data_IF_771717130668
#
_entry.id   IF_771717130668
#
_cell.length_a   1.000
_cell.length_b   1.000
_cell.length_c   1.000
_cell.angle_alpha   90.00
_cell.angle_beta   90.00
_cell.angle_gamma   90.00
#
_symmetry.space_group_name_H-M   'P 1'
#
loop_
_entity.id
_entity.type
_entity.pdbx_description
1 polymer ?
#
# COMPACT_ATOMS: atom_id res chain seq x y z
N UNK A 1 13.67 -1.75 26.36
CA UNK A 1 14.20 -2.25 25.20
C UNK A 1 13.32 -3.02 24.10
N UNK A 2 13.88 -2.66 22.62
CA UNK A 2 13.19 -3.37 21.25
C UNK A 2 13.46 -5.10 22.18
N UNK A 3 12.14 -5.14 21.56
CA UNK A 3 11.73 -7.20 22.53
C UNK A 3 12.41 -8.04 21.18
N UNK A 4 12.61 -7.67 20.41
CA UNK A 4 13.85 -8.03 19.42
C UNK A 4 14.79 -7.51 18.34
N UNK A 5 15.17 -7.80 17.91
CA UNK A 5 16.17 -7.00 16.52
C UNK A 5 15.76 -6.82 14.99
N UNK A 6 14.87 -8.40 15.12
CA UNK A 6 14.19 -8.09 13.88
C UNK A 6 13.15 -10.02 13.81
N UNK A 7 12.24 -9.22 13.31
CA UNK A 7 11.52 -10.87 12.58
C UNK A 7 11.51 -11.24 11.30
N UNK A 8 11.66 -11.90 10.73
CA UNK A 8 11.47 -12.64 9.40
C UNK A 8 10.30 -12.83 9.05
N UNK A 9 9.45 -12.59 8.13
CA UNK A 9 8.37 -13.23 7.39
C UNK A 9 8.31 -13.11 5.71
N UNK A 10 8.66 -14.11 5.12
CA UNK A 10 8.74 -14.24 4.01
C UNK A 10 10.01 -13.75 3.62
N UNK A 11 10.51 -13.08 2.57
CA UNK A 11 12.21 -12.51 2.64
C UNK A 11 11.55 -11.08 3.03
N UNK A 12 10.64 -10.41 4.44
CA UNK A 12 10.91 -9.46 4.35
C UNK A 12 11.23 -9.31 6.41
N UNK A 13 11.96 -8.59 6.34
CA UNK A 13 12.87 -8.29 7.73
C UNK A 13 12.14 -7.46 8.58
N UNK A 14 10.54 -7.40 9.52
CA UNK A 14 10.42 -6.18 10.24
C UNK A 14 11.80 -5.93 11.23
N UNK A 15 11.91 -4.55 11.65
CA UNK A 15 11.92 -3.87 12.85
C UNK A 15 11.44 -4.17 14.24
N UNK A 16 11.57 -3.99 15.36
CA UNK A 16 10.28 -3.89 16.52
C UNK A 16 9.23 -2.82 16.13
N UNK A 17 9.90 -1.71 15.44
CA UNK A 17 9.12 -0.35 15.24
C UNK A 17 8.12 -0.44 13.84
N UNK A 18 8.67 -1.39 12.79
CA UNK A 18 7.95 -1.97 11.53
C UNK A 18 7.08 -3.01 12.47
N UNK A 19 7.64 -3.61 12.87
CA UNK A 19 6.11 -4.94 13.29
C UNK A 19 5.24 -4.31 14.05
N UNK A 20 5.54 -3.69 15.02
CA UNK A 20 4.45 -2.69 15.44
C UNK A 20 3.39 -1.74 14.79
N UNK A 21 3.94 -0.97 14.06
CA UNK A 21 3.20 0.02 13.09
C UNK A 21 2.87 -0.72 11.88
N UNK A 22 3.09 -1.88 11.98
CA UNK A 22 2.39 -2.56 10.58
C UNK A 22 1.17 -3.48 11.42
N UNK A 23 0.62 -3.47 12.47
CA UNK A 23 -0.23 -4.27 13.06
C UNK A 23 -1.04 -3.02 13.23
N UNK A 24 -0.79 -1.91 13.49
CA UNK A 24 -1.45 -0.43 13.75
C UNK A 24 -2.45 0.05 12.91
N UNK A 25 -1.53 -0.23 11.51
CA UNK A 25 -2.00 0.48 10.19
C UNK A 25 -3.22 -0.58 9.64
N UNK A 26 -3.44 -1.88 10.29
CA UNK A 26 -3.86 -2.98 9.33
C UNK A 26 -5.65 -2.46 8.85
N UNK A 27 -6.15 -1.98 10.55
CA UNK A 27 -7.58 -1.50 10.29
C UNK A 27 -7.60 -0.43 9.22
N UNK A 28 -6.91 0.60 9.02
CA UNK A 28 -6.77 1.78 7.88
C UNK A 28 -6.69 0.94 6.50
N UNK A 29 -5.94 0.05 6.33
CA UNK A 29 -5.63 -0.49 5.16
C UNK A 29 -7.10 -1.27 4.72
N UNK A 30 -7.58 -1.67 5.54
CA UNK A 30 -9.20 -2.55 5.60
C UNK A 30 -10.17 -1.64 5.09
N UNK A 31 -10.15 -0.16 5.83
CA UNK A 31 -11.09 0.70 5.79
C UNK A 31 -10.90 1.26 4.19
N UNK A 32 -9.48 1.33 3.86
CA UNK A 32 -9.14 1.72 2.03
C UNK A 32 -9.64 1.06 1.20
N UNK A 33 -9.71 -0.26 1.17
CA UNK A 33 -10.17 -1.23 0.30
C UNK A 33 -11.81 -1.08 0.75
N UNK A 34 -12.50 -1.20 1.45
CA UNK A 34 -14.10 -1.02 1.78
C UNK A 34 -14.44 0.39 1.01
N UNK A 35 -13.73 1.39 1.42
CA UNK A 35 -14.26 2.78 0.86
C UNK A 35 -15.10 3.01 -0.22
N UNK A 36 -15.02 2.63 -1.03
CA UNK A 36 -15.47 3.11 -2.21
C UNK A 36 -16.51 1.90 -2.84
N UNK A 37 -16.55 0.71 -2.78
CA UNK A 37 -17.77 -0.18 -3.31
C UNK A 37 -18.12 -1.26 -2.50
N UNK A 38 -19.06 -2.02 -2.56
CA UNK A 38 -19.38 -3.42 -2.61
C UNK A 38 -18.40 -3.89 -2.40
N UNK A 39 -18.10 -4.75 -1.23
CA UNK A 39 -17.40 -5.70 -0.78
C UNK A 39 -17.85 -7.00 -1.26
N UNK A 40 -16.76 -7.80 -2.32
CA UNK A 40 -16.86 -9.04 -3.14
C UNK A 40 -17.12 -10.00 -1.58
N UNK A 41 -18.28 -11.06 -1.60
CA UNK A 41 -18.56 -12.26 -0.83
C UNK A 41 -16.87 -13.09 -0.61
N UNK A 42 -16.11 -13.28 -1.81
CA UNK A 42 -14.95 -13.88 -0.98
C UNK A 42 -14.12 -13.15 -0.02
N UNK A 43 -14.02 -11.98 -0.56
CA UNK A 43 -13.32 -10.85 0.35
C UNK A 43 -13.25 -10.86 2.02
N UNK A 44 -15.18 -10.71 2.20
CA UNK A 44 -15.75 -10.91 3.46
C UNK A 44 -15.18 -12.21 3.96
N UNK A 45 -15.66 -12.98 3.61
CA UNK A 45 -15.36 -15.06 3.97
C UNK A 45 -13.47 -14.65 4.45
N UNK A 46 -12.94 -14.42 3.39
CA UNK A 46 -11.43 -14.02 4.04
C UNK A 46 -11.06 -13.28 5.39
N UNK A 47 -12.04 -12.06 5.31
CA UNK A 47 -11.55 -11.34 6.13
C UNK A 47 -12.17 -12.16 7.56
N UNK A 48 -13.17 -12.85 7.76
CA UNK A 48 -13.67 -13.21 8.68
C UNK A 48 -12.94 -14.55 8.97
N UNK A 49 -12.28 -15.61 8.33
CA UNK A 49 -11.07 -16.32 8.26
C UNK A 49 -9.64 -15.59 9.27
N UNK A 50 -9.55 -14.40 8.44
CA UNK A 50 -8.13 -13.72 8.89
C UNK A 50 -8.31 -13.84 10.26
N UNK A 51 -10.09 -12.77 10.19
CA UNK A 51 -9.99 -12.11 11.69
C UNK A 51 -10.29 -13.50 13.44
N UNK A 52 -10.73 -14.59 12.45
CA UNK A 52 -10.67 -15.44 13.72
C UNK A 52 -9.58 -15.54 13.97
N UNK A 53 -8.29 -16.25 13.19
CA UNK A 53 -6.79 -16.45 13.30
C UNK A 53 -6.57 -15.32 14.49
N UNK A 54 -6.23 -13.92 13.69
CA UNK A 54 -6.00 -13.55 14.36
C UNK A 54 -6.24 -13.23 15.90
N UNK A 55 -7.65 -13.17 15.90
CA UNK A 55 -8.49 -13.55 17.45
C UNK A 55 -7.50 -14.54 18.23
N UNK A 56 -7.38 -15.69 17.63
CA UNK A 56 -6.22 -16.69 18.30
C UNK A 56 -5.28 -16.59 18.58
N UNK A 57 -4.48 -16.52 17.19
CA UNK A 57 -3.23 -15.68 18.10
C UNK A 57 -2.31 -14.82 18.60
N UNK A 58 -3.30 -14.01 19.10
CA UNK A 58 -3.07 -13.03 20.21
C UNK A 58 -3.90 -13.21 21.64
N UNK A 59 -4.68 -14.68 21.38
CA UNK A 59 -5.49 -14.75 22.97
C UNK A 59 -6.60 -13.94 22.76
N UNK A 60 -7.07 -13.21 22.18
CA UNK A 60 -8.45 -12.69 22.44
C UNK A 60 -9.52 -13.52 21.86
N UNK A 61 -10.82 -12.58 22.19
CA UNK A 61 -12.34 -13.28 22.20
C UNK A 61 -12.73 -12.64 20.84
N UNK A 62 -13.03 -13.59 19.77
CA UNK A 62 -13.54 -13.11 18.58
C UNK A 62 -15.02 -12.59 18.86
N UNK A 63 -15.00 -11.35 18.12
CA UNK A 63 -16.54 -10.00 18.59
C UNK A 63 -17.15 -11.18 17.22
N UNK A 64 -18.26 -10.54 17.20
CA UNK A 64 -19.30 -11.25 16.24
C UNK A 64 -19.09 -10.61 15.07
N UNK A 65 -18.67 -11.66 13.81
CA UNK A 65 -18.52 -11.28 12.46
C UNK A 65 -19.63 -11.21 11.64
N UNK A 66 -21.12 -10.52 11.72
CA UNK A 66 -21.92 -10.53 11.44
C UNK A 66 -21.65 -8.74 10.83
N UNK A 67 -21.24 -7.91 11.16
CA UNK A 67 -20.12 -6.42 11.02
C UNK A 67 -19.02 -6.86 10.49
N UNK A 68 -18.17 -7.27 9.24
CA UNK A 68 -16.78 -7.44 9.13
C UNK A 68 -15.72 -6.53 9.81
N UNK A 69 -16.57 -4.77 9.41
CA UNK A 69 -15.82 -4.14 9.67
C UNK A 69 -15.71 -3.48 10.93
N UNK A 70 -16.88 -3.88 11.27
CA UNK A 70 -16.61 -3.39 13.61
C UNK A 70 -16.05 -4.12 13.76
N UNK A 71 -15.91 -5.43 13.13
CA UNK A 71 -15.27 -6.73 13.49
C UNK A 71 -13.52 -6.84 13.64
N UNK A 72 -13.27 -6.06 12.19
CA UNK A 72 -12.15 -5.68 12.05
C UNK A 72 -10.98 -4.64 13.11
N UNK A 73 -12.31 -3.50 13.09
CA UNK A 73 -11.80 -2.56 14.00
C UNK A 73 -11.45 -3.37 15.22
N UNK A 74 -12.35 -4.04 15.82
CA UNK A 74 -12.45 -4.36 17.26
C UNK A 74 -11.43 -5.65 17.81
N UNK A 75 -11.17 -6.17 16.30
CA UNK A 75 -9.54 -7.17 17.16
C UNK A 75 -8.46 -6.07 16.77
N UNK A 76 -8.12 -5.62 15.50
CA UNK A 76 -7.00 -4.87 15.55
C UNK A 76 -6.57 -4.48 16.89
N UNK A 77 -7.81 -3.50 17.26
CA UNK A 77 -7.66 -2.90 18.37
C UNK A 77 -7.25 -3.67 19.53
N UNK A 78 -7.79 -4.63 19.96
CA UNK A 78 -7.25 -5.50 20.68
C UNK A 78 -6.12 -6.21 20.81
N UNK A 79 -5.38 -5.95 19.84
CA UNK A 79 -4.64 -6.65 19.30
C UNK A 79 -3.14 -6.05 19.91
N UNK A 80 -3.44 -4.45 19.04
CA UNK A 80 -2.59 -3.65 19.77
C UNK A 80 -2.30 -3.32 21.53
N UNK A 81 -3.60 -3.43 22.12
CA UNK A 81 -3.74 -3.30 23.53
C UNK A 81 -2.92 -4.59 24.19
N UNK A 82 -3.20 -5.66 23.48
CA UNK A 82 -2.34 -6.58 24.10
C UNK A 82 -1.06 -6.79 23.57
N UNK A 83 -0.39 -5.80 22.38
CA UNK A 83 0.65 -6.21 21.66
C UNK A 83 2.50 -5.81 22.76
N UNK A 84 1.94 -5.42 23.80
CA UNK A 84 3.55 -5.71 24.62
C UNK A 84 3.33 -7.01 25.55
N UNK A 85 2.27 -7.91 25.26
CA UNK A 85 2.13 -8.80 26.00
C UNK A 85 2.58 -9.87 25.41
N UNK A 86 2.53 -9.58 24.10
CA UNK A 86 2.94 -10.75 23.07
C UNK A 86 4.29 -11.45 22.80
N UNK A 87 4.74 -12.54 22.82
CA UNK A 87 5.85 -12.97 22.11
C UNK A 87 6.37 -12.71 20.68
N UNK A 88 7.51 -12.98 20.48
CA UNK A 88 7.95 -12.73 19.20
C UNK A 88 7.68 -13.95 18.06
N UNK A 89 7.12 -15.27 18.66
CA UNK A 89 6.78 -15.78 17.70
C UNK A 89 5.09 -15.90 17.71
N UNK A 90 4.26 -15.18 18.42
CA UNK A 90 2.85 -14.57 18.03
C UNK A 90 3.15 -13.47 17.05
N UNK A 91 3.87 -12.21 17.53
CA UNK A 91 3.99 -11.06 16.60
C UNK A 91 4.57 -11.88 15.14
N UNK A 92 5.19 -12.76 15.22
CA UNK A 92 5.60 -13.31 13.88
C UNK A 92 4.79 -13.72 12.67
N UNK A 93 3.13 -14.83 13.91
CA UNK A 93 2.55 -15.50 12.99
C UNK A 93 1.60 -14.57 13.05
N UNK A 94 1.01 -13.36 13.59
CA UNK A 94 0.27 -12.57 13.09
C UNK A 94 0.64 -11.94 11.69
N UNK A 95 1.87 -11.39 11.99
CA UNK A 95 2.26 -11.04 10.40
C UNK A 95 2.02 -11.84 9.12
N UNK A 96 2.55 -13.01 9.46
CA UNK A 96 2.41 -14.39 8.53
C UNK A 96 0.84 -14.39 7.86
N UNK A 97 0.10 -14.22 9.42
CA UNK A 97 -1.58 -14.33 8.32
C UNK A 97 -1.99 -13.15 7.74
N UNK A 98 -1.87 -11.97 8.24
CA UNK A 98 -1.67 -10.08 7.09
C UNK A 98 -0.91 -10.92 5.91
N UNK A 99 0.22 -11.42 5.61
CA UNK A 99 0.79 -11.65 4.36
C UNK A 99 0.13 -13.03 3.29
N UNK A 100 -0.94 -14.03 4.16
CA UNK A 100 -1.62 -14.89 3.64
C UNK A 100 -2.71 -13.76 3.26
N UNK A 101 -3.20 -13.30 3.87
CA UNK A 101 -4.70 -12.74 3.44
C UNK A 101 -4.53 -11.83 2.52
N UNK A 102 -4.03 -10.30 2.34
CA UNK A 102 -4.13 -9.20 1.56
C UNK A 102 -4.09 -9.83 0.13
N UNK A 103 -2.91 -10.83 -0.06
CA UNK A 103 -2.77 -11.09 -1.27
C UNK A 103 -4.12 -12.18 -2.02
N UNK A 104 -4.81 -12.55 -1.15
CA UNK A 104 -5.92 -13.24 -1.64
C UNK A 104 -7.21 -12.51 -1.95
N UNK A 105 -7.39 -11.14 -1.91
CA UNK A 105 -8.20 -10.07 -2.13
C UNK A 105 -7.87 -9.72 -3.75
N UNK A 106 -7.89 -10.59 -4.69
CA UNK A 106 -7.36 -10.08 -6.29
C UNK A 106 -8.23 -10.56 -6.91
N UNK A 107 -8.10 -9.66 -8.62
CA UNK A 107 -9.19 -9.66 -9.02
C UNK A 107 -8.00 -10.85 -10.55
N UNK A 108 -9.25 -11.57 -10.99
CA UNK A 108 -8.65 -12.56 -11.96
C UNK A 108 -8.38 -11.95 -13.66
N UNK A 109 -9.29 -10.43 -13.38
CA UNK A 109 -9.50 -10.18 -15.00
C UNK A 109 -8.65 -8.74 -15.05
N UNK A 110 -7.96 -8.61 -16.37
CA UNK A 110 -7.35 -7.81 -16.72
C UNK A 110 -8.19 -6.39 -17.21
N UNK A 111 -8.62 -5.31 -16.20
CA UNK A 111 -9.10 -4.60 -16.60
C UNK A 111 -9.17 -2.92 -17.57
N UNK A 112 -7.43 -3.05 -16.98
CA UNK A 112 -6.59 -1.53 -17.49
C UNK A 112 -5.43 -2.27 -18.33
N UNK A 113 -4.62 -1.77 -19.01
CA UNK A 113 -3.59 -1.75 -19.94
C UNK A 113 -2.92 -0.63 -19.71
N UNK A 114 -1.81 0.40 -19.07
CA UNK A 114 -1.55 1.21 -19.75
C UNK A 114 0.31 0.97 -19.99
N UNK A 115 1.10 1.77 -19.62
CA UNK A 115 2.68 1.57 -19.89
C UNK A 115 3.17 2.42 -18.75
N UNK A 116 4.13 1.72 -17.93
CA UNK A 116 5.41 2.93 -17.41
C UNK A 116 5.84 4.01 -17.63
N UNK A 117 5.12 5.11 -17.11
CA UNK A 117 5.64 6.25 -18.19
C UNK A 117 7.20 7.06 -17.61
N UNK A 118 7.10 6.75 -16.25
CA UNK A 118 8.34 7.38 -15.50
C UNK A 118 8.58 6.19 -14.32
N UNK A 119 9.80 6.05 -13.57
CA UNK A 119 10.59 5.51 -12.66
C UNK A 119 11.68 6.63 -12.00
N UNK A 120 11.41 6.32 -10.54
CA UNK A 120 11.79 7.16 -9.64
C UNK A 120 12.33 6.92 -8.37
N UNK A 121 13.46 7.22 -8.43
CA UNK A 121 14.11 6.62 -7.20
C UNK A 121 15.32 7.44 -6.25
N UNK A 122 15.44 7.70 -5.44
CA UNK A 122 16.33 8.65 -4.92
C UNK A 122 15.95 9.47 -3.14
N UNK A 123 16.43 9.91 -2.37
CA UNK A 123 16.42 10.13 -1.10
C UNK A 123 15.99 11.12 -1.21
N UNK A 124 14.72 11.60 -0.76
CA UNK A 124 14.33 12.85 -0.57
C UNK A 124 13.66 13.22 -1.65
N UNK A 125 12.61 14.86 -1.71
CA UNK A 125 12.07 14.81 -2.75
C UNK A 125 12.65 15.92 -3.75
N UNK A 126 12.18 16.55 -4.80
CA UNK A 126 11.79 15.36 -5.77
C UNK A 126 12.33 14.25 -6.23
N UNK A 127 12.19 13.00 -6.07
CA UNK A 127 12.74 11.87 -6.51
C UNK A 127 13.41 12.09 -8.08
N UNK A 128 14.41 11.65 -8.40
CA UNK A 128 15.01 11.45 -9.10
C UNK A 128 15.07 10.38 -10.54
N UNK A 129 14.85 10.85 -11.75
CA UNK A 129 14.22 9.96 -12.48
C UNK A 129 14.95 8.71 -12.86
N UNK A 130 14.82 7.53 -13.45
CA UNK A 130 15.56 6.16 -14.12
C UNK A 130 14.92 5.73 -14.80
N UNK A 131 16.02 4.84 -15.75
CA UNK A 131 15.27 4.22 -16.77
C UNK A 131 14.56 3.13 -16.12
N UNK A 132 15.26 2.42 -15.44
CA UNK A 132 14.85 1.07 -14.93
C UNK A 132 14.83 0.40 -13.10
N UNK A 133 14.32 -0.42 -12.53
CA UNK A 133 14.38 -0.02 -11.49
C UNK A 133 14.65 -2.24 -11.34
N UNK A 134 15.53 -2.41 -10.09
CA UNK A 134 15.17 -3.44 -9.74
C UNK A 134 14.22 -3.42 -8.80
N UNK A 135 13.30 -4.25 -8.40
CA UNK A 135 11.76 -4.18 -7.20
C UNK A 135 11.85 -5.07 -6.71
N UNK A 136 12.31 -5.21 -5.49
CA UNK A 136 11.78 -5.90 -4.29
C UNK A 136 11.22 -5.83 -3.45
N UNK A 137 11.25 -6.68 -2.45
CA UNK A 137 10.05 -6.91 -1.25
C UNK A 137 9.83 -5.73 -0.59
N UNK A 138 10.88 -4.63 -0.27
CA UNK A 138 10.93 -3.45 0.18
C UNK A 138 10.84 -2.05 -0.84
N UNK A 139 10.38 -2.96 -2.41
CA UNK A 139 10.43 -1.40 -2.98
C UNK A 139 11.85 -1.10 -4.22
N UNK A 140 11.82 -0.11 -4.66
CA UNK A 140 12.81 -0.02 -5.84
C UNK A 140 14.40 -0.44 -4.63
N UNK A 141 15.25 -0.45 -5.25
CA UNK A 141 16.60 -0.85 -5.25
C UNK A 141 17.32 0.36 -5.22
N UNK A 142 17.74 0.86 -4.13
CA UNK A 142 18.45 2.12 -3.97
C UNK A 142 17.73 3.83 -3.83
N UNK A 143 16.57 3.56 -3.90
CA UNK A 143 15.74 3.82 -2.83
C UNK A 143 15.64 4.12 -1.68
N UNK A 144 15.48 5.38 -0.90
CA UNK A 144 15.55 5.91 0.35
C UNK A 144 14.71 5.92 0.71
N UNK A 145 13.98 5.81 1.73
CA UNK A 145 12.84 6.33 2.40
C UNK A 145 13.10 6.95 3.69
N UNK A 146 13.38 8.26 3.84
CA UNK A 146 13.90 8.73 5.32
C UNK A 146 13.22 8.73 6.15
N UNK A 147 11.77 8.85 6.07
CA UNK A 147 11.03 8.48 7.32
C UNK A 147 10.32 7.01 7.48
N UNK A 148 11.13 6.18 8.16
CA UNK A 148 10.32 4.73 7.88
C UNK A 148 9.02 4.46 9.05
N UNK A 149 8.89 5.76 10.24
CA UNK A 149 7.68 5.62 11.18
C UNK A 149 6.63 5.57 10.01
N UNK A 150 6.78 6.66 9.44
CA UNK A 150 5.28 6.54 7.89
C UNK A 150 5.12 5.98 6.60
N UNK A 151 6.77 5.45 6.12
CA UNK A 151 7.26 5.32 5.05
C UNK A 151 7.62 3.91 5.08
N UNK A 152 8.08 2.81 3.94
CA UNK A 152 8.67 2.14 3.65
C UNK A 152 8.40 0.46 4.42
N UNK A 153 7.35 0.87 5.08
CA UNK A 153 6.59 -0.59 5.61
C UNK A 153 5.88 -2.13 4.28
N UNK A 154 6.02 -3.36 4.20
CA UNK A 154 5.73 -4.15 3.22
C UNK A 154 4.40 -3.42 2.25
N UNK A 155 3.48 -2.96 2.51
CA UNK A 155 2.08 -2.47 1.91
C UNK A 155 2.95 -1.07 1.74
N UNK A 156 3.77 -0.19 2.12
CA UNK A 156 4.43 0.80 1.59
C UNK A 156 5.66 0.65 0.43
N UNK A 157 5.56 -0.71 0.16
CA UNK A 157 6.91 -0.94 -0.77
C UNK A 157 6.98 0.10 -2.24
N UNK A 158 6.02 0.25 -2.51
CA UNK A 158 6.01 0.96 -3.91
C UNK A 158 4.85 2.22 -3.85
N UNK A 159 5.14 3.67 -4.22
CA UNK A 159 4.50 4.52 -4.22
C UNK A 159 3.78 4.21 -5.78
N UNK A 160 2.39 4.56 -6.32
CA UNK A 160 2.20 4.80 -7.74
C UNK A 160 1.27 5.76 -7.97
N UNK A 161 1.52 6.37 -9.02
CA UNK A 161 0.41 7.44 -9.54
C UNK A 161 0.09 7.17 -11.21
N UNK A 162 -1.07 8.01 -11.99
CA UNK A 162 -1.13 8.17 -12.90
C UNK A 162 -0.68 9.25 -13.42
N UNK A 163 -0.69 9.33 -15.04
CA UNK A 163 -0.32 10.61 -15.56
C UNK A 163 -1.24 11.45 -15.56
N UNK A 164 -2.43 10.86 -15.90
CA UNK A 164 -3.80 11.05 -15.73
C UNK A 164 -4.30 12.55 -14.38
N UNK A 165 -3.90 11.84 -13.25
CA UNK A 165 -4.18 12.46 -12.23
C UNK A 165 -2.97 13.55 -12.32
N UNK A 166 -1.63 13.51 -12.59
CA UNK A 166 -0.55 14.59 -12.53
C UNK A 166 -1.29 15.88 -13.85
N UNK A 167 -1.74 15.64 -15.23
CA UNK A 167 -2.01 16.24 -15.90
C UNK A 167 -3.76 17.18 -15.36
N UNK A 168 -4.11 16.53 -14.88
CA UNK A 168 -5.50 17.10 -14.08
C UNK A 168 -4.81 18.18 -12.88
N UNK A 169 -4.10 17.77 -12.08
CA UNK A 169 -3.52 19.00 -11.07
C UNK A 169 -2.71 19.94 -11.82
N UNK A 170 -2.16 19.54 -12.60
CA UNK A 170 -1.15 20.40 -13.48
C UNK A 170 -2.73 21.80 -14.11
N UNK A 171 -3.31 21.57 -14.94
CA UNK A 171 -4.66 21.65 -15.31
C UNK A 171 -5.21 23.34 -14.64
N UNK A 172 -5.43 22.48 -13.30
CA UNK A 172 -5.63 23.15 -11.85
C UNK A 172 -4.79 24.65 -11.76
N UNK A 173 -3.53 24.21 -12.23
CA UNK A 173 -2.66 25.34 -12.14
C UNK A 173 -1.77 25.08 -10.85
N UNK A 174 -1.35 23.47 -10.46
CA UNK A 174 -0.35 23.18 -9.87
C UNK A 174 0.77 23.03 -10.48
N UNK A 175 2.10 23.26 -9.87
CA UNK A 175 3.66 23.00 -10.54
C UNK A 175 4.14 21.88 -10.08
N UNK A 176 3.35 20.75 -10.38
CA UNK A 176 3.46 19.53 -10.23
C UNK A 176 4.23 18.48 -11.35
N UNK A 177 4.93 18.07 -11.05
CA UNK A 177 5.46 17.00 -11.73
C UNK A 177 5.88 15.65 -11.50
N UNK A 178 5.78 14.39 -13.02
CA UNK A 178 6.37 13.32 -12.01
C UNK A 178 7.92 13.31 -11.20
N UNK A 179 7.60 12.06 -10.30
CA UNK A 179 8.89 12.22 -9.21
C UNK A 179 8.35 12.88 -7.82
N UNK A 180 7.68 14.57 -8.04
CA UNK A 180 7.20 15.31 -7.61
C UNK A 180 7.08 14.86 -5.85
N UNK A 181 5.44 14.37 -6.42
CA UNK A 181 4.97 13.94 -4.73
C UNK A 181 5.89 12.80 -4.13
N UNK A 182 6.68 12.32 -4.88
CA UNK A 182 7.81 10.97 -4.05
C UNK A 182 6.93 9.13 -4.46
N UNK A 183 6.15 9.43 -5.61
CA UNK A 183 6.01 8.28 -6.54
C UNK A 183 7.15 7.59 -6.54
N UNK A 184 7.22 6.51 -6.79
CA UNK A 184 8.08 5.07 -7.83
C UNK A 184 7.96 4.91 -9.37
N UNK A 185 6.88 4.67 -9.56
CA UNK A 185 5.99 4.16 -11.01
C UNK A 185 4.79 5.27 -11.17
N UNK A 186 5.45 6.21 -12.16
CA UNK A 186 4.45 6.90 -12.97
C UNK A 186 3.21 6.27 -14.14
N UNK A 187 2.77 5.84 -14.34
CA UNK A 187 1.57 5.14 -15.80
C UNK A 187 0.65 5.81 -16.35
N UNK A 188 0.99 6.13 -17.72
CA UNK A 188 0.18 6.56 -18.31
C UNK A 188 -0.74 5.20 -19.13
N UNK A 189 -1.75 5.92 -19.75
CA UNK A 189 -2.57 5.15 -20.29
C UNK A 189 -4.22 3.99 -19.36
N UNK A 190 -3.95 4.61 -18.23
CA UNK A 190 -4.86 4.18 -17.21
C UNK A 190 -5.50 5.26 -16.55
N UNK A 191 -6.84 5.82 -16.23
CA UNK A 191 -7.64 6.28 -15.83
C UNK A 191 -7.62 6.65 -14.13
N UNK A 192 -7.47 7.44 -13.74
CA UNK A 192 -7.01 8.19 -12.14
C UNK A 192 -7.41 6.89 -11.68
N UNK A 193 -8.90 7.38 -11.52
CA UNK A 193 -9.95 6.49 -11.02
C UNK A 193 -10.06 5.21 -10.92
N UNK A 194 -9.27 4.46 -11.97
CA UNK A 194 -9.10 2.83 -11.60
C UNK A 194 -8.21 2.60 -10.85
N UNK A 195 -7.20 2.92 -10.01
CA UNK A 195 -6.41 3.15 -9.02
C UNK A 195 -6.50 3.19 -7.81
N UNK A 196 -7.55 2.02 -6.76
CA UNK A 196 -7.93 1.50 -5.92
C UNK A 196 -7.58 0.73 -5.15
N UNK A 197 -7.32 0.84 -3.96
CA UNK A 197 -6.77 -0.51 -2.91
C UNK A 197 -7.54 -1.72 -3.33
N UNK A 198 -7.28 -2.61 -3.22
CA UNK A 198 -7.22 -4.19 -3.67
C UNK A 198 -6.97 -4.74 -4.92
N UNK A 199 -6.79 -3.48 -5.65
CA UNK A 199 -6.49 -3.54 -7.10
C UNK A 199 -5.06 -4.26 -7.49
N UNK A 200 -4.69 -5.21 -7.98
CA UNK A 200 -3.49 -5.98 -8.59
C UNK A 200 -3.04 -5.62 -9.54
N UNK A 201 -1.62 -5.64 -9.80
CA UNK A 201 -1.09 -5.40 -11.04
C UNK A 201 0.04 -6.48 -11.65
N UNK A 202 0.76 -6.08 -12.65
CA UNK A 202 1.58 -6.91 -13.11
C UNK A 202 2.42 -6.04 -14.42
N UNK A 203 3.55 -5.58 -13.89
CA UNK A 203 4.64 -5.38 -14.82
C UNK A 203 5.49 -6.67 -15.14
N UNK A 204 5.94 -6.91 -16.66
CA UNK A 204 6.54 -8.15 -16.53
C UNK A 204 6.59 -9.12 -15.74
N UNK A 205 7.49 -9.32 -14.53
CA UNK A 205 7.33 -10.30 -13.75
C UNK A 205 6.97 -9.80 -12.66
N UNK A 206 7.11 -8.76 -12.31
CA UNK A 206 6.98 -8.31 -11.39
C UNK A 206 5.62 -8.18 -11.32
N UNK A 207 5.04 -8.77 -9.83
CA UNK A 207 3.26 -8.50 -9.53
C UNK A 207 3.60 -7.97 -7.70
N UNK A 208 2.12 -6.98 -7.55
CA UNK A 208 1.55 -6.49 -6.76
C UNK A 208 0.13 -6.03 -6.17
N UNK A 209 -0.30 -5.40 -5.11
CA UNK A 209 -1.61 -5.31 -5.15
C UNK A 209 -1.31 -3.58 -4.46
N UNK A 210 -1.98 -2.80 -4.81
CA UNK A 210 -2.52 -1.57 -4.15
C UNK A 210 -3.06 -1.72 -3.04
N UNK A 211 -2.53 -0.93 -2.32
CA UNK A 211 -2.10 -1.27 -0.91
C UNK A 211 -3.84 0.15 0.11
N UNK A 212 -3.34 0.93 0.23
CA UNK A 212 -3.98 1.82 0.58
C UNK A 212 -3.59 3.59 -0.31
N UNK A 213 -4.45 4.67 -0.38
CA UNK A 213 -4.08 5.40 -1.05
C UNK A 213 -3.18 6.31 0.07
N UNK A 214 -2.02 6.92 -0.38
CA UNK A 214 -0.82 7.47 -0.12
C UNK A 214 -1.59 8.49 0.82
N UNK A 215 -1.09 9.17 1.82
CA UNK A 215 -2.01 10.27 2.72
C UNK A 215 -0.75 11.37 2.00
N UNK A 216 -1.25 12.73 1.55
CA UNK A 216 -0.69 13.62 1.65
C UNK A 216 0.25 14.73 2.83
N UNK A 217 1.51 14.99 2.43
CA UNK A 217 1.93 15.14 3.64
C UNK A 217 2.25 16.86 3.41
N UNK A 218 2.96 17.61 4.23
CA UNK A 218 3.60 18.83 3.89
C UNK A 218 4.61 19.04 3.13
N UNK A 219 6.03 18.01 3.03
CA UNK A 219 6.92 17.57 2.44
C UNK A 219 6.65 18.41 0.89
N UNK A 220 4.87 18.16 0.34
CA UNK A 220 4.40 18.47 -1.00
C UNK A 220 4.02 20.07 -1.13
N UNK A 221 4.22 20.66 -0.18
CA UNK A 221 3.64 22.43 -0.43
C UNK A 221 3.98 23.20 -1.49
N UNK A 222 4.86 22.82 -2.07
CA UNK A 222 5.83 23.78 -2.90
C UNK A 222 5.58 23.38 -4.34
N UNK A 223 4.78 21.80 -4.53
CA UNK A 223 3.94 21.30 -5.71
C UNK A 223 2.60 21.74 -6.13
N UNK A 224 1.99 22.94 -4.89
CA UNK A 224 0.96 23.10 -4.99
C UNK A 224 0.91 24.03 -4.92
N UNK A 225 -0.45 24.93 -5.82
CA UNK A 225 -0.83 26.38 -6.01
C UNK A 225 -1.33 26.57 -3.90
N UNK A 226 -1.15 27.84 -3.59
CA UNK A 226 -1.69 27.88 -2.58
C UNK A 226 -1.15 27.23 -1.45
N UNK A 227 0.00 26.30 -1.80
CA UNK A 227 0.41 25.54 -0.37
C UNK A 227 -0.88 23.95 -0.34
N UNK A 228 -1.93 24.02 -1.42
CA UNK A 228 -2.90 22.77 -1.05
C UNK A 228 -2.67 21.47 -1.91
N UNK A 229 -1.55 20.87 -0.88
CA UNK A 229 -0.96 19.57 -1.08
C UNK A 229 -2.25 18.43 -0.92
N UNK A 230 -2.87 18.99 -0.05
CA UNK A 230 -4.56 18.09 0.37
C UNK A 230 -5.30 17.99 -0.81
N UNK A 231 -5.02 18.54 -1.56
CA UNK A 231 -5.99 18.55 -3.18
C UNK A 231 -5.50 16.80 -4.04
N UNK A 232 -4.52 16.25 -3.43
CA UNK A 232 -4.16 15.25 -3.78
C UNK A 232 -4.88 14.09 -2.68
N UNK A 233 -5.41 14.22 -2.12
CA UNK A 233 -6.28 13.09 -0.97
C UNK A 233 -7.34 12.71 -1.59
N UNK A 234 -7.50 11.70 -1.45
CA UNK A 234 -8.45 10.33 -1.65
C UNK A 234 -10.06 11.16 -2.03
N UNK A 235 -10.28 11.71 -0.50
CA UNK A 235 -11.44 12.66 0.16
C UNK A 235 -11.55 13.85 -0.84
N UNK A 236 -10.85 14.27 -1.73
CA UNK A 236 -10.97 14.87 -2.78
C UNK A 236 -10.89 14.75 -4.25
N UNK A 237 -10.55 13.90 -4.75
CA UNK A 237 -11.01 13.62 -6.18
C UNK A 237 -10.13 12.06 -6.11
N UNK A 238 -10.35 11.71 -7.29
CA UNK A 238 -9.08 9.94 -8.13
C UNK A 238 -7.29 10.79 -8.18
N UNK A 239 -7.37 11.80 -8.04
CA UNK A 239 -5.90 12.50 -8.03
C UNK A 239 -5.00 11.91 -7.49
N UNK A 240 -5.12 11.01 -6.62
CA UNK A 240 -4.51 10.45 -5.48
C UNK A 240 -3.67 9.58 -5.99
N UNK A 241 -2.26 9.26 -4.88
CA UNK A 241 -0.79 8.03 -4.99
C UNK A 241 -1.68 7.10 -4.11
N UNK A 242 -1.50 5.92 -4.48
CA UNK A 242 -1.40 4.77 -3.74
C UNK A 242 -0.11 4.16 -3.67
N UNK A 243 -0.34 3.56 -2.10
CA UNK A 243 0.62 2.45 -2.18
C UNK A 243 0.74 0.91 -2.94
N UNK A 244 1.73 0.37 -2.29
CA UNK A 244 1.54 -1.04 -2.99
C UNK A 244 2.29 -1.93 -2.61
N UNK A 245 2.31 -3.16 -1.91
CA UNK A 245 2.72 -4.51 -1.79
C UNK A 245 3.42 -4.93 -3.24
N UNK A 246 4.54 -5.50 -2.96
CA UNK A 246 5.60 -6.22 -3.91
C UNK A 246 5.04 -8.42 -3.60
N UNK A 247 4.46 -8.99 -4.42
CA UNK A 247 4.32 -10.26 -4.25
C UNK A 247 5.16 -10.87 -4.75
N UNK A 248 5.73 -10.43 -6.21
CA UNK A 248 6.93 -10.89 -7.10
C UNK A 248 8.14 -10.14 -7.36
N UNK A 249 9.16 -9.96 -7.38
CA UNK A 249 10.70 -9.05 -7.31
C UNK A 249 10.74 -9.47 -9.15
N UNK A 250 11.49 -8.45 -9.51
CA UNK A 250 11.90 -8.79 -10.87
C UNK A 250 12.66 -7.60 -11.29
N UNK A 251 12.54 -6.91 -12.17
CA UNK A 251 13.17 -5.91 -12.90
C UNK A 251 12.24 -5.23 -13.86
N UNK A 252 12.05 -3.75 -13.94
CA UNK A 252 10.84 -3.18 -14.62
C UNK A 252 11.72 -2.02 -15.39
N UNK A 253 11.35 -1.60 -16.82
CA UNK A 253 11.64 -0.94 -17.22
C UNK A 253 10.51 0.71 -17.77
N UNK A 254 11.09 1.95 -17.95
CA UNK A 254 10.55 2.61 -18.68
C UNK A 254 9.93 2.54 -20.06
N UNK A 255 8.80 2.38 -20.12
CA UNK A 255 8.14 1.58 -21.68
C UNK A 255 7.64 0.47 -21.18
N UNK A 256 7.25 -0.44 -20.19
CA UNK A 256 7.08 -1.71 -19.85
C UNK A 256 5.47 -1.57 -19.68
N UNK A 257 5.05 -2.63 -20.32
CA UNK A 257 3.38 -2.88 -19.94
C UNK A 257 3.15 -2.87 -17.94
N UNK A 258 1.55 -2.16 -18.11
CA UNK A 258 1.37 -1.95 -17.01
C UNK A 258 0.12 -2.76 -17.22
N UNK A 259 -0.18 -3.66 -16.57
CA UNK A 259 -1.43 -4.23 -16.43
C UNK A 259 -1.77 -4.46 -14.96
N UNK A 260 -2.86 -3.57 -14.57
CA UNK A 260 -4.32 -3.59 -13.76
C UNK A 260 -5.21 -4.08 -13.43
N UNK A 261 -5.76 -5.58 -12.76
CA UNK A 261 -6.71 -6.10 -12.23
C UNK A 261 -7.01 -5.59 -11.35
N UNK A 262 -8.44 -5.73 -11.57
CA UNK A 262 -9.77 -5.22 -10.14
C UNK A 262 -11.01 -6.09 -10.45
N UNK A 263 -11.63 -6.25 -9.30
CA UNK A 263 -12.88 -6.94 -9.11
C UNK A 263 -14.10 -6.37 -9.60
N UNK A 264 -14.66 -6.91 -10.74
CA UNK A 264 -15.92 -6.45 -10.74
C UNK A 264 -17.22 -6.41 -10.20
#
# INVERSE_FOLDING_TARGET
MPRHASITVGNYAYTAQDARGTLEELNDIWGHYTHASTIPEGWLAGARGYLAEMSSLAGITLPSLENVDSAFAAVHTSVMEKYDDLTEPQIESLLAAMWRFFPTMRSLEIEHIGTVAHLHASKGLPKKPIDSAVIGWNGVQGDVQSWRVGHGRPWQALCIWSTDAIDTLRAEGHPISPGFAGENITVSGIPSGAFRPGAHFRIGTVRGFLTSYAIPCKQNNDWFANKDFKRMSHERGDECRLYAMVTTCGTIGVGDTFELFTDR
#
